data_IF_932440158320
#
_entry.id   IF_932440158320
#
_cell.length_a   1.000
_cell.length_b   1.000
_cell.length_c   1.000
_cell.angle_alpha   90.00
_cell.angle_beta   90.00
_cell.angle_gamma   90.00
#
_symmetry.space_group_name_H-M   'P 1'
#
loop_
_entity.id
_entity.type
_entity.pdbx_description
1 polymer ?
#
# COMPACT_ATOMS: atom_id res chain seq x y z
N UNK A 1 0.14 -40.39 -13.74
CA UNK A 1 -1.63 -40.69 -14.35
C UNK A 1 -2.24 -40.04 -13.41
N UNK A 2 -3.54 -38.64 -13.78
CA UNK A 2 -4.22 -38.07 -13.15
C UNK A 2 -5.10 -38.86 -11.97
N UNK A 3 -6.07 -38.31 -11.17
CA UNK A 3 -7.02 -38.87 -10.42
C UNK A 3 -8.19 -39.36 -11.17
N UNK A 4 -8.14 -38.45 -12.03
CA UNK A 4 -9.54 -38.38 -13.04
C UNK A 4 -9.20 -39.96 -14.21
N UNK A 5 -8.26 -39.86 -14.51
CA UNK A 5 -7.57 -41.41 -15.82
C UNK A 5 -7.75 -42.90 -14.45
N UNK A 6 -7.76 -42.44 -13.76
CA UNK A 6 -7.40 -43.91 -12.29
C UNK A 6 -8.53 -44.25 -12.46
N UNK A 7 -9.48 -42.96 -12.33
CA UNK A 7 -11.25 -43.09 -12.10
C UNK A 7 -12.14 -43.72 -13.43
N UNK A 8 -11.37 -43.27 -14.97
CA UNK A 8 -12.32 -43.96 -16.40
C UNK A 8 -11.56 -45.02 -16.29
N UNK A 9 -10.73 -44.89 -16.35
CA UNK A 9 -9.77 -46.72 -16.09
C UNK A 9 -10.36 -47.81 -14.80
N UNK A 10 -11.36 -46.92 -14.00
CA UNK A 10 -12.00 -47.85 -12.82
C UNK A 10 -13.39 -47.93 -13.29
N UNK A 11 -13.88 -47.70 -14.59
CA UNK A 11 -15.08 -47.08 -14.71
C UNK A 11 -16.51 -46.81 -14.58
N UNK A 12 -15.85 -45.85 -13.30
CA UNK A 12 -16.35 -44.84 -12.14
C UNK A 12 -17.16 -43.40 -13.48
N UNK A 13 -17.73 -43.13 -13.23
CA UNK A 13 -18.71 -41.75 -13.98
C UNK A 13 -17.98 -40.47 -13.83
N UNK A 14 -17.41 -40.16 -14.66
CA UNK A 14 -16.56 -38.85 -14.19
C UNK A 14 -17.40 -37.84 -15.54
N UNK A 15 -18.04 -36.81 -14.73
CA UNK A 15 -18.23 -35.62 -15.43
C UNK A 15 -17.35 -34.84 -15.73
N UNK A 16 -17.55 -34.67 -17.46
CA UNK A 16 -16.74 -33.62 -17.74
C UNK A 16 -16.58 -32.32 -17.53
N UNK A 17 -15.35 -31.35 -17.61
CA UNK A 17 -15.08 -30.14 -17.05
C UNK A 17 -15.90 -29.21 -16.90
N UNK A 18 -15.89 -29.29 -18.27
CA UNK A 18 -17.07 -28.39 -18.94
C UNK A 18 -18.93 -28.50 -18.32
N UNK A 19 -19.07 -29.20 -18.17
CA UNK A 19 -20.33 -29.75 -17.41
C UNK A 19 -20.18 -29.34 -16.29
N UNK A 20 -19.29 -29.24 -15.69
CA UNK A 20 -19.10 -28.75 -14.00
C UNK A 20 -18.88 -27.05 -14.18
N UNK A 21 -18.27 -26.66 -15.22
CA UNK A 21 -18.19 -25.26 -14.68
C UNK A 21 -19.51 -24.59 -15.22
N UNK A 22 -20.34 -25.30 -16.78
CA UNK A 22 -21.82 -24.93 -16.61
C UNK A 22 -22.67 -25.34 -15.78
N UNK A 23 -22.42 -26.05 -14.47
CA UNK A 23 -23.39 -26.27 -13.34
C UNK A 23 -23.17 -25.40 -12.33
N UNK A 24 -21.81 -24.89 -12.18
CA UNK A 24 -21.61 -23.62 -11.66
C UNK A 24 -21.94 -22.20 -11.93
N UNK A 25 -21.95 -22.00 -13.35
CA UNK A 25 -23.07 -20.90 -13.96
C UNK A 25 -24.23 -20.89 -13.75
N UNK A 26 -24.65 -22.05 -14.09
CA UNK A 26 -26.65 -22.26 -13.86
C UNK A 26 -26.79 -22.11 -12.76
N UNK A 27 -25.97 -22.68 -12.04
CA UNK A 27 -26.03 -21.97 -9.80
C UNK A 27 -25.68 -20.73 -9.57
N UNK A 28 -24.62 -19.50 -10.28
CA UNK A 28 -25.09 -18.08 -9.53
C UNK A 28 -25.55 -17.31 -10.22
N UNK A 29 -26.57 -17.66 -10.72
CA UNK A 29 -27.76 -16.80 -11.66
C UNK A 29 -28.92 -16.87 -10.69
N UNK A 30 -29.48 -18.14 -9.94
CA UNK A 30 -30.40 -18.26 -9.11
C UNK A 30 -29.63 -17.26 -7.48
N UNK A 31 -28.40 -17.66 -7.54
CA UNK A 31 -27.50 -17.27 -6.42
C UNK A 31 -27.79 -15.87 -6.17
N UNK A 32 -27.81 -14.81 -7.34
CA UNK A 32 -27.61 -13.65 -7.35
C UNK A 32 -29.13 -12.83 -7.19
N UNK A 33 -29.74 -13.89 -7.29
CA UNK A 33 -31.01 -13.02 -7.10
C UNK A 33 -31.27 -13.48 -5.21
N UNK A 34 -30.47 -14.17 -4.73
CA UNK A 34 -30.86 -14.69 -3.32
C UNK A 34 -31.47 -15.82 -3.17
N UNK A 35 -31.08 -16.76 -4.21
CA UNK A 35 -31.24 -18.04 -3.52
C UNK A 35 -30.95 -18.75 -3.02
N UNK A 36 -31.03 -19.39 -1.51
CA UNK A 36 -30.32 -19.61 -0.84
C UNK A 36 -29.46 -20.87 -1.32
N UNK A 37 -30.71 -22.31 -1.44
CA UNK A 37 -30.42 -23.52 -1.93
C UNK A 37 -29.02 -23.07 -2.87
N UNK A 38 -28.94 -22.36 -3.98
CA UNK A 38 -27.93 -22.29 -5.30
C UNK A 38 -26.64 -21.58 -4.45
N UNK A 39 -26.94 -20.69 -3.56
CA UNK A 39 -25.69 -20.33 -2.36
C UNK A 39 -24.89 -21.35 -1.92
N UNK A 40 -26.19 -22.32 -1.25
CA UNK A 40 -25.41 -23.35 -0.62
C UNK A 40 -25.37 -24.47 -1.01
N UNK A 41 -25.37 -24.84 -2.44
CA UNK A 41 -24.64 -25.58 -3.91
C UNK A 41 -23.48 -25.73 -4.13
N UNK A 42 -22.95 -24.14 -4.27
CA UNK A 42 -22.02 -23.14 -4.61
C UNK A 42 -20.67 -23.35 -3.11
N UNK A 43 -21.22 -23.07 -2.42
CA UNK A 43 -20.36 -23.08 -0.78
C UNK A 43 -19.81 -25.11 -0.73
N UNK A 44 -20.82 -26.14 -0.99
CA UNK A 44 -20.44 -27.56 -1.33
C UNK A 44 -20.02 -27.75 -2.13
N UNK A 45 -20.15 -27.21 -3.49
CA UNK A 45 -19.14 -27.56 -4.60
C UNK A 45 -17.39 -27.06 -4.34
N UNK A 46 -17.70 -25.89 -3.54
CA UNK A 46 -16.00 -25.33 -2.87
C UNK A 46 -15.31 -26.44 -2.68
N UNK A 47 -15.82 -27.20 -2.02
CA UNK A 47 -15.23 -28.35 -0.92
C UNK A 47 -14.60 -29.78 -1.77
N UNK A 48 -15.37 -29.53 -2.75
CA UNK A 48 -14.69 -30.69 -3.91
C UNK A 48 -13.72 -31.00 -4.39
N UNK A 49 -12.99 -29.69 -5.01
CA UNK A 49 -11.55 -30.54 -5.31
C UNK A 49 -10.75 -28.61 -6.10
N UNK A 50 -9.77 -28.78 -5.89
CA UNK A 50 -9.14 -27.41 -6.02
C UNK A 50 -9.38 -26.59 -7.46
N UNK A 51 -10.18 -27.29 -8.72
CA UNK A 51 -10.51 -26.89 -9.82
C UNK A 51 -12.42 -26.25 -9.60
N UNK A 52 -12.98 -26.92 -8.85
CA UNK A 52 -14.09 -26.81 -8.77
C UNK A 52 -14.26 -25.74 -7.90
N UNK A 53 -13.63 -25.71 -6.89
CA UNK A 53 -13.09 -24.58 -5.73
C UNK A 53 -12.72 -23.16 -6.36
N UNK A 54 -12.12 -23.35 -7.52
CA UNK A 54 -11.75 -22.10 -7.68
C UNK A 54 -13.00 -21.07 -8.42
N UNK A 55 -13.28 -22.18 -9.09
CA UNK A 55 -14.72 -21.77 -9.90
C UNK A 55 -15.82 -21.19 -8.92
N UNK A 56 -16.26 -22.49 -7.78
CA UNK A 56 -17.51 -22.04 -7.64
C UNK A 56 -17.03 -20.52 -6.36
N UNK A 57 -16.04 -21.01 -6.16
CA UNK A 57 -15.48 -19.47 -4.85
C UNK A 57 -15.41 -17.97 -6.36
N UNK A 58 -14.90 -18.61 -6.97
CA UNK A 58 -15.08 -16.86 -7.89
C UNK A 58 -16.44 -17.00 -8.55
N UNK A 59 -17.23 -17.36 -8.26
CA UNK A 59 -18.97 -17.56 -8.88
C UNK A 59 -19.89 -17.03 -7.37
N UNK A 60 -18.94 -17.26 -5.81
CA UNK A 60 -19.44 -16.56 -5.06
C UNK A 60 -19.39 -15.42 -4.90
N UNK A 61 -17.80 -15.26 -4.97
CA UNK A 61 -17.51 -13.66 -5.10
C UNK A 61 -18.11 -12.92 -5.94
N UNK A 62 -18.56 -13.38 -7.14
CA UNK A 62 -18.81 -12.47 -8.50
C UNK A 62 -20.00 -12.11 -7.79
N UNK A 63 -21.36 -13.14 -7.27
CA UNK A 63 -22.54 -12.69 -7.49
C UNK A 63 -22.91 -12.40 -5.88
N UNK A 64 -22.00 -12.60 -4.60
CA UNK A 64 -22.59 -12.41 -3.31
C UNK A 64 -21.35 -10.56 -2.73
N UNK A 65 -20.37 -11.54 -2.78
CA UNK A 65 -19.34 -10.27 -2.32
C UNK A 65 -18.82 -9.25 -3.02
N UNK A 66 -18.97 -9.30 -4.27
CA UNK A 66 -18.69 -8.32 -5.34
C UNK A 66 -19.55 -7.42 -5.21
N UNK A 67 -21.08 -7.42 -5.51
CA UNK A 67 -22.70 -6.75 -5.67
C UNK A 67 -22.08 -5.93 -3.75
N UNK A 68 -22.21 -6.54 -2.98
CA UNK A 68 -21.92 -6.22 -1.77
C UNK A 68 -21.10 -4.86 -1.40
N UNK A 69 -19.82 -5.06 -1.86
CA UNK A 69 -19.01 -4.10 -2.01
C UNK A 69 -19.23 -2.99 -2.65
N UNK A 70 -19.55 -3.65 -4.40
CA UNK A 70 -19.96 -2.36 -4.99
C UNK A 70 -21.38 -1.03 -4.03
N UNK A 71 -22.11 -2.29 -3.94
CA UNK A 71 -23.20 -1.05 -3.07
C UNK A 71 -22.20 -0.41 -1.70
N UNK A 72 -21.40 -1.18 -1.06
CA UNK A 72 -20.98 -0.10 0.28
C UNK A 72 -19.50 1.29 -0.61
N UNK A 73 -19.00 0.65 -1.64
CA UNK A 73 -18.74 1.79 -1.88
C UNK A 73 -19.27 2.80 -2.82
N UNK A 74 -20.76 2.45 -3.23
CA UNK A 74 -20.83 3.43 -3.92
C UNK A 74 -21.79 4.59 -2.74
N UNK A 75 -22.27 3.60 -1.20
CA UNK A 75 -22.67 4.28 -0.64
C UNK A 75 -21.80 5.75 0.02
N UNK A 76 -20.11 4.67 -0.37
CA UNK A 76 -18.95 5.84 0.71
C UNK A 76 -19.06 6.63 -0.41
N UNK A 77 -19.01 6.65 -1.45
CA UNK A 77 -18.59 7.30 -2.69
C UNK A 77 -19.49 9.12 -2.69
N UNK A 78 -20.80 8.08 -2.68
CA UNK A 78 -21.84 9.58 -2.96
C UNK A 78 -21.71 9.91 -1.49
N UNK A 79 -21.71 9.59 -0.34
CA UNK A 79 -21.23 10.29 1.15
C UNK A 79 -20.01 11.54 0.94
N UNK A 80 -19.15 10.74 -0.05
CA UNK A 80 -18.03 11.59 0.15
C UNK A 80 -18.45 13.07 -1.52
N UNK A 81 -19.00 12.98 -2.20
CA UNK A 81 -19.12 13.64 -3.02
C UNK A 81 -20.11 14.71 -2.40
N UNK A 82 -21.23 14.04 -1.25
CA UNK A 82 -22.35 15.27 -0.58
C UNK A 82 -22.17 15.61 0.29
N UNK A 83 -20.53 15.31 0.98
CA UNK A 83 -20.41 15.76 2.08
C UNK A 83 -19.93 17.50 2.04
N UNK A 84 -20.36 17.98 3.18
CA UNK A 84 -19.92 19.71 4.14
C UNK A 84 -19.72 19.30 5.35
N UNK A 85 -18.70 20.00 5.69
CA UNK A 85 -17.50 20.07 4.73
C UNK A 85 -16.80 19.01 3.41
N UNK A 86 -15.95 19.29 2.95
CA UNK A 86 -15.86 18.16 1.77
C UNK A 86 -15.47 16.90 2.30
N UNK A 87 -15.38 16.45 3.52
CA UNK A 87 -14.53 15.27 4.03
C UNK A 87 -14.87 15.16 5.55
N UNK A 88 -16.02 14.44 6.10
CA UNK A 88 -16.03 14.36 7.35
C UNK A 88 -14.44 14.47 8.38
N UNK A 89 -13.95 13.50 7.86
CA UNK A 89 -12.84 12.65 8.73
C UNK A 89 -11.00 13.39 8.29
N UNK A 90 -10.93 14.71 7.97
CA UNK A 90 -10.13 15.58 7.34
C UNK A 90 -9.58 16.06 8.62
N UNK A 91 -8.59 15.47 9.00
CA UNK A 91 -7.47 15.96 10.55
C UNK A 91 -7.35 14.59 11.48
N UNK A 92 -8.68 13.77 11.18
CA UNK A 92 -8.75 12.83 12.02
C UNK A 92 -8.07 11.32 11.76
N UNK A 93 -7.40 11.25 10.51
CA UNK A 93 -6.47 9.72 9.87
C UNK A 93 -5.48 10.17 10.31
N UNK A 94 -4.82 9.56 11.16
CA UNK A 94 -3.37 9.20 11.15
C UNK A 94 -2.85 8.35 10.08
N UNK A 95 -3.85 7.19 10.23
CA UNK A 95 -3.36 5.94 9.34
C UNK A 95 -4.19 5.67 8.40
N UNK A 96 -3.74 5.35 7.32
CA UNK A 96 -4.96 4.98 6.08
C UNK A 96 -4.66 4.07 5.97
N UNK A 97 -5.44 2.84 5.50
CA UNK A 97 -5.67 1.55 4.64
C UNK A 97 -6.25 1.43 3.67
N UNK A 98 -5.94 1.36 2.27
CA UNK A 98 -6.83 0.98 1.18
C UNK A 98 -6.66 0.09 0.54
N UNK A 99 -8.32 -0.78 0.53
CA UNK A 99 -7.90 -1.99 -0.33
C UNK A 99 -9.12 -2.13 -1.06
N UNK A 100 -9.35 -1.46 -1.55
CA UNK A 100 -10.91 -1.65 -3.29
C UNK A 100 -10.03 -2.32 -3.98
N UNK A 101 -10.73 -3.78 -3.64
CA UNK A 101 -10.57 -5.06 -4.71
C UNK A 101 -11.24 -4.47 -5.90
N UNK A 102 -10.64 -4.80 -7.26
CA UNK A 102 -10.55 -5.17 -8.45
C UNK A 102 -12.03 -3.96 -8.79
N UNK A 103 -12.25 -2.73 -8.28
CA UNK A 103 -13.80 -1.78 -8.75
C UNK A 103 -13.55 -1.87 -10.02
N UNK A 104 -11.86 -1.86 -10.72
CA UNK A 104 -11.84 -1.31 -12.09
C UNK A 104 -12.61 -2.92 -13.28
N UNK A 105 -12.54 -3.85 -12.39
CA UNK A 105 -13.96 -4.44 -13.48
C UNK A 105 -14.97 -4.10 -13.23
N UNK A 106 -15.53 -2.95 -12.51
CA UNK A 106 -17.18 -2.90 -12.47
C UNK A 106 -17.57 -2.27 -12.98
N UNK A 107 -17.47 -1.99 -14.23
CA UNK A 107 -18.24 -1.26 -15.19
C UNK A 107 -18.24 0.56 -15.22
N UNK A 108 -18.95 0.92 -16.75
CA UNK A 108 -18.33 2.83 -15.96
C UNK A 108 -18.41 3.39 -15.04
N UNK A 109 -19.89 2.95 -14.31
CA UNK A 109 -20.05 3.42 -13.14
C UNK A 109 -18.97 3.56 -11.64
N UNK A 110 -17.72 2.75 -12.10
CA UNK A 110 -16.38 3.19 -10.83
C UNK A 110 -15.87 4.67 -11.94
N UNK A 111 -16.59 4.86 -12.61
CA UNK A 111 -15.65 6.45 -13.68
C UNK A 111 -15.61 7.41 -12.24
N UNK A 112 -14.30 8.00 -11.86
CA UNK A 112 -14.19 9.07 -10.84
C UNK A 112 -13.62 8.73 -9.56
N UNK A 113 -13.90 7.44 -9.08
CA UNK A 113 -13.26 6.71 -7.99
C UNK A 113 -11.69 7.07 -7.94
N UNK A 114 -10.63 7.42 -8.67
CA UNK A 114 -9.27 7.45 -8.58
C UNK A 114 -9.30 9.27 -8.09
N UNK A 115 -9.92 10.14 -9.01
CA UNK A 115 -10.57 11.24 -8.56
C UNK A 115 -10.81 11.38 -6.83
N UNK A 116 -11.85 10.58 -5.79
CA UNK A 116 -12.22 10.91 -5.23
C UNK A 116 -11.44 10.25 -4.01
N UNK A 117 -10.86 9.57 -4.33
CA UNK A 117 -9.31 9.16 -3.37
C UNK A 117 -7.89 9.73 -3.67
N UNK A 118 -7.90 10.73 -4.76
CA UNK A 118 -6.77 11.77 -4.56
C UNK A 118 -7.27 12.79 -4.05
N UNK A 119 -8.50 13.01 -4.18
CA UNK A 119 -9.86 13.88 -3.38
C UNK A 119 -9.55 13.70 -1.89
N UNK A 120 -9.49 13.00 -1.29
CA UNK A 120 -9.71 12.38 -0.06
C UNK A 120 -7.71 12.17 0.61
N UNK A 121 -7.01 11.97 -0.28
CA UNK A 121 -5.65 12.02 -0.09
C UNK A 121 -5.22 13.06 0.20
N UNK A 122 -5.45 14.41 -0.69
CA UNK A 122 -5.22 15.45 -0.53
C UNK A 122 -5.56 16.62 0.52
N UNK A 123 -7.00 16.24 0.80
CA UNK A 123 -7.80 16.54 2.02
C UNK A 123 -6.90 16.33 3.95
N UNK A 124 -6.86 14.91 3.33
CA UNK A 124 -6.27 14.06 4.62
C UNK A 124 -4.78 14.08 4.76
N UNK A 125 -4.43 14.38 3.89
CA UNK A 125 -2.84 13.86 3.58
C UNK A 125 -1.92 14.56 3.96
N UNK A 126 -1.90 16.14 4.97
CA UNK A 126 -1.44 16.79 5.88
C UNK A 126 -1.10 15.87 7.27
N UNK A 127 -2.40 14.81 7.87
CA UNK A 127 -2.08 14.51 8.56
C UNK A 127 -2.19 12.58 8.99
N UNK A 128 -1.46 11.87 7.63
CA UNK A 128 -1.52 10.88 7.33
C UNK A 128 -0.01 10.47 7.56
N UNK A 129 0.14 9.93 8.67
CA UNK A 129 1.08 9.42 8.90
C UNK A 129 1.45 7.56 8.36
N UNK A 130 0.47 7.24 8.25
CA UNK A 130 0.80 5.73 8.06
C UNK A 130 0.05 5.37 6.71
N UNK A 131 0.34 5.52 6.09
CA UNK A 131 -0.71 5.11 4.39
C UNK A 131 0.14 3.52 4.18
N UNK A 132 -1.26 2.99 3.88
CA UNK A 132 -1.29 1.28 2.97
C UNK A 132 -2.29 1.46 1.68
N UNK A 133 -1.81 1.49 0.30
CA UNK A 133 -2.39 1.41 -0.30
C UNK A 133 -1.93 -0.06 -1.40
N UNK A 134 -3.38 -0.56 -2.01
CA UNK A 134 -3.29 -1.87 -2.81
C UNK A 134 -3.24 -1.39 -3.95
N UNK A 135 -3.59 -2.39 -4.87
CA UNK A 135 -3.03 -2.34 -6.03
C UNK A 135 -3.37 -1.34 -7.18
N UNK A 136 -4.48 -0.91 -7.18
CA UNK A 136 -5.13 0.13 -8.25
C UNK A 136 -5.00 0.90 -7.74
N UNK A 137 -5.04 1.61 -6.04
CA UNK A 137 -4.56 2.86 -5.82
C UNK A 137 -3.51 3.41 -5.68
N UNK A 138 -2.45 2.23 -5.41
CA UNK A 138 -0.95 2.48 -5.59
C UNK A 138 -0.94 2.95 -6.98
N UNK A 139 -1.64 2.45 -7.76
CA UNK A 139 -1.55 2.93 -9.47
C UNK A 139 -1.68 4.60 -10.01
N UNK A 140 -3.12 4.29 -8.68
CA UNK A 140 -3.92 6.05 -9.15
C UNK A 140 -2.71 6.91 -8.00
N UNK A 141 -2.46 6.49 -7.11
CA UNK A 141 -1.32 7.65 -6.52
C UNK A 141 -0.18 7.92 -7.93
N UNK A 142 0.54 7.06 -7.89
CA UNK A 142 1.85 6.89 -8.39
C UNK A 142 1.44 7.47 -10.47
N UNK A 143 0.67 7.31 -10.80
CA UNK A 143 -0.06 8.08 -12.10
C UNK A 143 -0.53 9.83 -12.15
N UNK A 144 -0.69 9.81 -10.80
CA UNK A 144 -1.04 11.32 -10.55
C UNK A 144 0.32 12.71 -10.96
N UNK A 145 -0.24 13.31 -11.96
CA UNK A 145 0.85 14.63 -12.05
C UNK A 145 1.07 15.53 -11.19
N UNK A 146 0.09 15.42 -10.22
CA UNK A 146 -0.21 16.48 -9.55
C UNK A 146 0.66 16.81 -8.20
N UNK A 147 1.25 14.60 -8.48
CA UNK A 147 2.67 14.64 -7.55
C UNK A 147 3.98 14.90 -7.78
N UNK A 148 4.14 15.25 -9.13
CA UNK A 148 5.48 15.83 -9.80
C UNK A 148 5.10 17.50 -9.35
N UNK A 149 6.22 17.52 -7.97
CA UNK A 149 6.64 19.18 -8.07
C UNK A 149 6.69 20.20 -9.30
N UNK A 150 5.93 21.22 -9.26
CA UNK A 150 6.02 22.18 -10.90
C UNK A 150 4.80 21.97 -11.27
N UNK A 151 4.00 21.22 -11.45
CA UNK A 151 3.15 20.63 -12.52
C UNK A 151 1.43 20.56 -11.28
N UNK A 152 1.99 20.94 -10.22
CA UNK A 152 0.73 21.44 -9.03
C UNK A 152 -0.68 21.79 -9.89
N UNK A 153 -0.66 22.55 -10.67
CA UNK A 153 -1.50 23.43 -11.26
C UNK A 153 -2.72 22.55 -12.45
N UNK A 154 -2.19 20.98 -12.25
CA UNK A 154 -3.40 20.24 -13.43
C UNK A 154 -3.59 18.96 -12.91
N UNK A 155 -3.86 18.82 -11.46
CA UNK A 155 -4.78 17.94 -10.66
C UNK A 155 -6.29 18.25 -11.62
N UNK A 156 -5.99 17.06 -12.30
CA UNK A 156 -7.47 17.27 -13.64
C UNK A 156 -8.98 16.81 -11.87
N UNK A 157 -8.68 16.51 -10.82
CA UNK A 157 -9.32 16.20 -9.52
C UNK A 157 -9.65 17.70 -8.99
N UNK A 158 -8.75 18.42 -9.27
CA UNK A 158 -9.13 19.50 -8.01
C UNK A 158 -9.68 20.66 -9.12
N UNK A 159 -10.04 20.67 -10.29
CA UNK A 159 -10.42 21.42 -11.27
C UNK A 159 -12.06 21.96 -10.90
N UNK A 160 -12.38 21.63 -9.89
CA UNK A 160 -13.92 22.26 -9.30
C UNK A 160 -13.54 23.05 -7.70
N UNK A 161 -12.04 22.86 -7.28
CA UNK A 161 -11.64 23.85 -6.53
C UNK A 161 -10.77 24.66 -6.13
N UNK A 162 -10.22 25.29 -7.12
CA UNK A 162 -9.27 26.03 -7.46
C UNK A 162 -9.62 27.60 -7.61
N UNK A 163 -11.12 27.53 -7.45
CA UNK A 163 -11.84 29.00 -6.73
C UNK A 163 -11.55 29.25 -5.63
N UNK A 164 -11.16 28.85 -4.69
CA UNK A 164 -10.75 28.78 -3.24
C UNK A 164 -9.77 29.76 -2.66
N UNK A 165 -8.64 29.00 -3.38
CA UNK A 165 -7.13 29.78 -3.23
C UNK A 165 -6.96 31.47 -3.49
N UNK A 166 -7.49 31.56 -4.28
CA UNK A 166 -7.12 32.73 -5.04
C UNK A 166 -8.46 34.12 -4.93
N UNK A 167 -9.65 34.03 -4.55
CA UNK A 167 -10.91 33.99 -4.62
C UNK A 167 -11.18 35.36 -2.82
N UNK A 168 -10.40 34.89 -1.90
CA UNK A 168 -11.13 35.12 -0.84
C UNK A 168 -10.07 36.44 0.26
N UNK A 169 -9.19 37.03 -0.96
CA UNK A 169 -8.92 37.87 -0.30
C UNK A 169 -9.27 39.24 0.10
N UNK A 170 -10.66 39.47 0.15
CA UNK A 170 -11.59 40.42 -0.40
C UNK A 170 -12.17 40.21 1.06
N UNK A 171 -12.56 39.26 1.73
CA UNK A 171 -13.80 38.77 2.80
C UNK A 171 -13.03 38.54 4.46
N UNK A 172 -12.28 39.04 3.94
CA UNK A 172 -11.35 39.02 5.94
C UNK A 172 -12.00 39.49 6.68
N UNK A 173 -13.46 39.79 7.32
CA UNK A 173 -14.52 40.43 8.26
C UNK A 173 -15.06 39.95 9.11
N UNK A 174 -15.32 38.38 8.48
CA UNK A 174 -16.74 38.17 9.33
C UNK A 174 -15.99 36.43 10.58
N UNK A 175 -16.12 36.82 11.79
CA UNK A 175 -16.00 36.04 12.85
C UNK A 175 -16.27 34.08 12.34
N UNK A 176 -15.43 33.70 12.04
CA UNK A 176 -15.49 32.22 11.44
C UNK A 176 -15.82 31.67 12.51
N UNK A 177 -17.35 30.99 12.61
CA UNK A 177 -17.93 29.97 13.32
C UNK A 177 -17.72 28.99 12.55
N UNK A 178 -17.04 27.82 14.37
CA UNK A 178 -16.36 26.73 13.96
C UNK A 178 -17.18 25.92 12.88
N UNK A 179 -16.51 25.89 11.52
CA UNK A 179 -17.93 25.20 10.54
C UNK A 179 -16.47 23.70 10.74
N UNK A 180 -15.36 23.57 10.66
CA UNK A 180 -14.88 22.42 10.42
C UNK A 180 -15.05 21.20 11.39
N UNK A 181 -15.42 21.70 12.58
CA UNK A 181 -15.87 20.49 13.59
C UNK A 181 -17.17 19.63 13.54
N UNK A 182 -16.78 18.01 13.13
CA UNK A 182 -17.97 17.58 13.17
C UNK A 182 -19.47 17.76 13.74
N UNK A 183 -20.69 18.02 13.45
CA UNK A 183 -22.09 18.60 14.64
C UNK A 183 -21.75 17.77 16.21
N UNK A 184 -21.59 16.64 15.77
CA UNK A 184 -21.53 15.69 16.49
C UNK A 184 -20.81 15.71 18.19
N UNK A 185 -19.40 16.15 17.26
CA UNK A 185 -18.33 16.63 18.44
C UNK A 185 -18.33 18.20 19.28
N UNK A 186 -19.36 18.72 18.44
CA UNK A 186 -19.64 20.09 19.04
C UNK A 186 -20.62 19.78 19.72
N UNK A 187 -21.69 18.85 19.55
CA UNK A 187 -22.64 18.66 20.57
C UNK A 187 -22.25 17.96 21.64
N UNK A 188 -20.89 17.23 21.82
CA UNK A 188 -20.78 16.69 23.06
C UNK A 188 -19.42 17.44 23.80
N UNK A 189 -18.95 18.41 23.06
CA UNK A 189 -18.19 19.45 23.69
C UNK A 189 -19.15 20.24 24.16
N UNK A 190 -20.17 20.45 24.14
CA UNK A 190 -21.38 21.61 24.30
C UNK A 190 -21.67 20.82 25.66
N UNK A 191 -21.64 19.47 25.91
CA UNK A 191 -22.48 18.56 26.89
C UNK A 191 -21.28 18.29 28.27
N UNK A 192 -20.15 18.06 27.78
CA UNK A 192 -19.10 17.75 28.36
C UNK A 192 -17.95 18.59 28.44
N UNK A 193 -17.44 18.46 29.71
CA UNK A 193 -16.11 19.13 29.91
C UNK A 193 -14.89 19.14 28.31
N UNK A 194 -14.44 19.95 27.71
CA UNK A 194 -13.68 19.72 26.72
C UNK A 194 -12.68 18.46 27.11
N UNK A 195 -11.79 18.64 28.31
CA UNK A 195 -11.01 17.39 28.33
C UNK A 195 -11.48 16.49 28.69
N UNK A 196 -12.56 15.77 29.12
CA UNK A 196 -13.21 14.37 28.75
C UNK A 196 -13.26 14.13 27.63
N UNK A 197 -13.99 14.88 27.07
CA UNK A 197 -14.18 14.69 25.39
C UNK A 197 -12.55 14.71 24.72
N UNK A 198 -11.67 15.50 24.79
CA UNK A 198 -10.39 14.84 24.44
C UNK A 198 -10.05 13.59 24.87
N UNK A 199 -9.99 13.34 26.05
CA UNK A 199 -9.28 11.92 26.26
C UNK A 199 -10.25 10.81 25.88
N UNK A 200 -11.58 10.85 25.67
CA UNK A 200 -12.08 9.97 24.99
C UNK A 200 -11.99 9.87 23.41
N UNK A 201 -11.87 11.11 22.79
CA UNK A 201 -11.79 10.89 21.63
C UNK A 201 -10.52 11.52 21.23
N UNK A 202 -9.61 11.50 21.43
CA UNK A 202 -7.55 11.57 21.66
C UNK A 202 -7.45 11.76 19.70
N UNK A 203 -7.83 11.24 19.24
CA UNK A 203 -7.74 10.96 17.53
C UNK A 203 -8.54 12.46 16.75
N UNK A 204 -9.28 13.13 17.79
CA UNK A 204 -10.00 14.60 17.54
C UNK A 204 -9.05 15.62 17.92
N UNK A 205 -8.41 15.09 18.71
CA UNK A 205 -7.34 16.69 18.87
C UNK A 205 -6.04 16.80 18.80
N UNK A 206 -5.58 17.77 17.75
CA UNK A 206 -4.34 17.60 17.27
C UNK A 206 -3.08 17.79 18.30
N UNK A 207 -2.24 16.45 18.64
CA UNK A 207 -0.73 16.59 18.84
C UNK A 207 -0.77 17.76 20.30
N UNK A 208 -1.21 16.86 21.61
CA UNK A 208 0.02 16.59 22.46
C UNK A 208 -0.54 15.68 23.75
N UNK A 209 -0.22 14.49 23.58
CA UNK A 209 -0.71 13.39 24.60
C UNK A 209 -0.48 13.84 26.10
N UNK A 210 -0.33 14.90 26.13
CA UNK A 210 -0.03 15.79 27.90
C UNK A 210 -0.58 16.99 27.93
N UNK A 211 -1.15 17.58 27.05
CA UNK A 211 -0.84 19.35 27.17
C UNK A 211 -2.59 19.41 26.91
N UNK A 212 -2.98 20.65 27.50
CA UNK A 212 -4.46 21.34 27.61
C UNK A 212 -4.93 21.47 26.46
N UNK A 213 -6.35 20.80 25.30
CA UNK A 213 -6.43 21.08 24.46
C UNK A 213 -6.56 22.99 24.30
N UNK A 214 -5.81 23.58 22.98
CA UNK A 214 -6.37 25.39 23.02
C UNK A 214 -6.70 25.04 21.78
N UNK A 215 -8.00 25.63 22.22
CA UNK A 215 -8.96 26.32 20.38
C UNK A 215 -8.21 26.75 19.56
N UNK A 216 -7.34 27.49 19.75
CA UNK A 216 -6.18 27.56 18.53
C UNK A 216 -5.40 26.74 17.44
N UNK A 217 -4.95 25.05 18.22
CA UNK A 217 -4.75 24.70 17.60
C UNK A 217 -5.21 24.05 16.18
N UNK A 218 -6.35 24.27 16.70
CA UNK A 218 -7.57 23.94 15.38
C UNK A 218 -7.63 24.84 13.95
N UNK A 219 -7.35 26.09 14.69
CA UNK A 219 -6.86 27.29 13.50
C UNK A 219 -5.77 27.41 13.14
N UNK A 220 -4.60 26.67 13.53
CA UNK A 220 -3.43 26.95 13.40
C UNK A 220 -3.28 25.58 12.27
N UNK A 221 -4.14 24.97 11.92
CA UNK A 221 -4.15 23.69 10.92
C UNK A 221 -2.99 23.76 9.51
N UNK A 222 -1.71 23.35 9.48
CA UNK A 222 -1.32 23.55 8.12
C UNK A 222 -2.44 23.45 6.74
N UNK A 223 -2.54 24.48 5.93
CA UNK A 223 -3.40 23.80 4.92
C UNK A 223 -3.11 22.65 4.30
N UNK A 224 -4.69 22.24 3.26
CA UNK A 224 -4.40 21.02 2.52
C UNK A 224 -3.07 20.21 1.60
N UNK A 225 -2.31 19.72 2.31
CA UNK A 225 -1.05 18.98 1.78
C UNK A 225 -1.28 18.19 0.94
N UNK A 226 -0.67 18.09 -0.18
CA UNK A 226 -0.01 16.48 -0.76
C UNK A 226 -0.03 15.38 0.17
N UNK A 227 -0.24 13.94 -0.02
CA UNK A 227 -0.32 13.26 1.12
C UNK A 227 1.11 13.12 1.09
N UNK A 228 1.76 13.18 2.03
CA UNK A 228 3.32 13.15 2.42
C UNK A 228 3.15 12.20 3.67
N UNK A 229 3.31 10.97 3.83
CA UNK A 229 3.21 9.87 5.38
C UNK A 229 4.73 9.86 5.32
N UNK A 230 4.99 9.27 6.56
CA UNK A 230 6.32 9.00 7.27
C UNK A 230 6.67 6.91 6.97
N UNK A 231 5.59 6.71 6.61
CA UNK A 231 5.16 5.13 6.54
C UNK A 231 4.37 4.74 5.01
N UNK A 232 5.42 4.45 4.59
CA UNK A 232 4.27 4.48 3.17
C UNK A 232 4.50 2.69 2.64
N UNK A 233 3.05 2.11 2.56
CA UNK A 233 3.16 0.36 1.92
C UNK A 233 2.57 0.53 0.27
N UNK A 234 3.28 0.37 -0.70
CA UNK A 234 2.55 0.31 -2.04
C UNK A 234 2.69 -0.84 -3.01
N UNK A 235 2.13 -1.19 -3.87
CA UNK A 235 2.25 -1.90 -5.00
C UNK A 235 2.64 -1.46 -6.31
N UNK A 236 4.22 -1.67 -6.46
CA UNK A 236 3.97 -1.45 -7.83
C UNK A 236 4.19 -2.38 -9.41
N UNK A 237 2.37 -1.87 -9.67
CA UNK A 237 2.20 -2.34 -10.51
C UNK A 237 1.96 -0.64 -12.11
N UNK A 238 2.22 -1.21 -12.91
CA UNK A 238 2.68 -0.89 -13.89
C UNK A 238 1.07 -0.79 -14.91
N UNK A 239 1.18 -0.07 -15.52
CA UNK A 239 1.71 1.33 -16.50
C UNK A 239 2.09 2.42 -15.25
N UNK A 240 2.58 3.48 -14.83
CA UNK A 240 2.55 4.83 -14.55
C UNK A 240 2.66 6.00 -15.94
N UNK A 241 2.55 5.87 -16.88
CA UNK A 241 3.06 6.52 -17.81
C UNK A 241 4.06 7.45 -17.80
N UNK A 242 3.89 9.12 -17.82
CA UNK A 242 5.03 9.86 -17.31
C UNK A 242 5.98 9.60 -16.52
N UNK A 243 5.61 9.28 -15.29
CA UNK A 243 6.02 8.91 -14.14
C UNK A 243 7.03 7.90 -14.00
N UNK A 244 7.01 7.24 -14.95
CA UNK A 244 7.73 5.90 -15.24
C UNK A 244 9.00 6.71 -15.26
N UNK A 245 9.41 7.92 -15.77
CA UNK A 245 10.71 8.84 -16.06
C UNK A 245 11.49 8.71 -14.70
N UNK A 246 12.29 8.02 -14.50
CA UNK A 246 13.28 8.27 -13.29
C UNK A 246 13.40 9.60 -12.80
N UNK A 247 13.22 10.69 -13.56
CA UNK A 247 13.72 11.87 -12.88
C UNK A 247 12.13 12.39 -12.78
N UNK A 248 11.11 12.37 -12.91
CA UNK A 248 9.68 12.38 -13.01
C UNK A 248 9.49 11.80 -10.98
N UNK A 249 9.67 10.18 -11.60
CA UNK A 249 9.18 9.55 -10.70
C UNK A 249 9.71 9.85 -8.89
N UNK A 250 11.38 10.42 -9.16
CA UNK A 250 12.07 11.06 -7.85
C UNK A 250 11.64 12.30 -7.38
N UNK A 251 10.58 13.52 -8.31
CA UNK A 251 10.59 14.61 -7.91
C UNK A 251 9.07 14.22 -7.25
N UNK A 252 8.10 13.50 -7.34
CA UNK A 252 6.79 13.06 -6.68
C UNK A 252 7.19 13.55 -5.00
N UNK A 253 5.97 14.34 -4.88
CA UNK A 253 5.68 15.07 -3.49
C UNK A 253 5.67 13.87 -2.48
N UNK A 254 4.85 12.75 -2.40
CA UNK A 254 4.79 11.48 -1.80
C UNK A 254 6.12 11.20 -1.31
N UNK A 255 7.17 11.03 -1.58
CA UNK A 255 8.71 10.55 -1.11
C UNK A 255 9.36 11.64 -0.06
N UNK A 256 8.53 12.85 0.05
CA UNK A 256 8.94 14.07 0.64
C UNK A 256 9.78 13.63 2.34
N UNK A 257 8.50 12.99 3.02
CA UNK A 257 8.66 12.59 4.13
C UNK A 257 8.89 11.00 4.63
N UNK A 258 9.14 10.16 3.32
CA UNK A 258 8.65 8.80 3.52
C UNK A 258 10.27 8.55 4.29
N UNK A 259 9.56 7.74 5.48
CA UNK A 259 11.06 7.40 5.92
C UNK A 259 10.92 6.00 5.67
N UNK A 260 9.71 4.67 5.91
CA UNK A 260 9.53 3.84 6.33
C UNK A 260 9.30 3.35 4.22
N UNK A 261 9.81 2.87 3.59
CA UNK A 261 8.96 2.68 2.32
C UNK A 261 9.37 0.69 2.51
N UNK A 262 7.91 0.28 2.27
CA UNK A 262 7.17 -0.75 1.76
C UNK A 262 6.39 -1.02 0.37
N UNK A 263 7.25 -2.10 -0.44
CA UNK A 263 6.87 -2.16 -1.98
C UNK A 263 7.01 -3.30 -1.99
N UNK A 264 5.78 -3.43 -2.80
CA UNK A 264 5.34 -4.89 -3.38
C UNK A 264 5.71 -5.01 -4.67
N UNK A 265 6.66 -5.79 -5.70
CA UNK A 265 6.65 -5.86 -7.10
C UNK A 265 6.12 -6.88 -7.38
N UNK A 266 5.22 -7.10 -8.58
CA UNK A 266 4.63 -8.56 -9.10
C UNK A 266 4.90 -8.69 -10.15
N UNK A 267 5.24 -7.51 -11.10
CA UNK A 267 5.89 -8.09 -12.57
C UNK A 267 7.28 -7.65 -12.94
N UNK A 268 7.66 -6.31 -12.79
CA UNK A 268 9.08 -5.55 -13.39
C UNK A 268 9.88 -5.36 -12.06
N UNK A 269 11.05 -6.60 -11.93
CA UNK A 269 11.99 -5.94 -10.46
C UNK A 269 12.57 -4.99 -11.06
N UNK A 270 13.42 -5.70 -12.49
CA UNK A 270 14.45 -4.64 -12.95
C UNK A 270 14.26 -3.25 -12.77
N UNK A 271 12.88 -2.55 -13.53
CA UNK A 271 12.20 -1.43 -13.39
C UNK A 271 12.15 -0.89 -11.93
N UNK A 272 11.54 -1.38 -11.65
CA UNK A 272 11.28 -1.35 -10.24
C UNK A 272 12.10 -0.42 -9.08
N UNK A 273 13.18 -1.63 -9.01
CA UNK A 273 14.63 -1.17 -8.72
C UNK A 273 14.98 -0.24 -8.99
N UNK A 274 15.31 0.10 -10.15
CA UNK A 274 15.90 1.54 -10.85
C UNK A 274 15.29 2.38 -10.86
N UNK A 275 13.89 2.55 -10.49
CA UNK A 275 13.06 3.61 -9.83
C UNK A 275 13.23 3.99 -8.34
N UNK A 276 13.26 2.83 -7.29
CA UNK A 276 13.23 3.03 -6.41
C UNK A 276 15.28 3.80 -5.65
N UNK A 277 15.27 3.72 -6.49
CA UNK A 277 17.19 3.26 -6.71
C UNK A 277 17.21 5.34 -6.58
N UNK A 278 16.61 5.74 -7.44
CA UNK A 278 16.37 7.27 -8.04
C UNK A 278 15.96 8.04 -6.36
N UNK A 279 15.54 7.67 -5.34
CA UNK A 279 15.19 7.86 -4.16
C UNK A 279 16.22 8.06 -3.56
N UNK A 280 17.39 8.21 -3.50
CA UNK A 280 18.60 8.33 -2.58
C UNK A 280 18.69 10.09 -2.14
N UNK A 281 17.73 10.94 -2.32
CA UNK A 281 17.73 12.13 -2.16
C UNK A 281 16.86 12.60 -1.01
N UNK A 282 15.61 11.25 -0.41
CA UNK A 282 14.81 11.20 0.32
C UNK A 282 15.57 10.93 1.55
N UNK A 283 14.18 10.66 2.56
CA UNK A 283 14.78 9.97 4.22
C UNK A 283 14.46 8.70 4.24
N UNK A 284 14.45 7.85 3.23
CA UNK A 284 13.72 7.22 3.30
C UNK A 284 15.01 5.87 3.98
N UNK A 285 15.25 6.35 5.27
CA UNK A 285 16.16 4.85 5.83
C UNK A 285 15.74 3.62 5.79
N UNK A 286 14.75 3.43 5.80
CA UNK A 286 14.32 1.69 5.87
C UNK A 286 13.66 1.29 4.48
N UNK A 287 13.83 0.71 3.71
CA UNK A 287 13.32 0.10 2.47
C UNK A 287 12.98 -1.02 2.40
N UNK A 288 12.06 -1.59 1.90
CA UNK A 288 11.36 -3.28 1.68
C UNK A 288 11.12 -3.37 0.53
N UNK A 289 11.55 -4.44 -0.07
CA UNK A 289 11.08 -4.79 -1.43
C UNK A 289 10.81 -6.38 -1.63
N UNK A 290 9.37 -6.21 -1.59
CA UNK A 290 8.96 -7.80 -1.63
C UNK A 290 8.55 -7.76 -3.24
N UNK A 291 9.10 -9.24 -3.55
CA UNK A 291 8.26 -9.57 -4.88
C UNK A 291 7.94 -10.99 -4.57
N UNK A 292 7.33 -12.18 -5.50
CA UNK A 292 6.82 -13.34 -5.79
C UNK A 292 7.95 -14.51 -4.62
N UNK A 293 9.20 -13.89 -5.18
CA UNK A 293 9.86 -15.41 -4.77
C UNK A 293 11.05 -14.96 -3.62
N UNK A 294 11.14 -13.02 -3.51
CA UNK A 294 12.03 -13.08 -2.72
C UNK A 294 12.28 -11.70 -2.07
N UNK A 295 12.65 -11.23 -1.09
CA UNK A 295 12.05 -9.83 -0.24
C UNK A 295 13.58 -9.48 -0.10
N UNK A 296 13.69 -8.14 -0.25
CA UNK A 296 14.95 -7.26 0.15
C UNK A 296 14.63 -6.39 0.80
N UNK A 297 15.27 -6.54 2.15
CA UNK A 297 15.03 -5.30 3.32
C UNK A 297 16.65 -4.25 3.41
N UNK A 298 16.24 -3.29 3.30
CA UNK A 298 17.88 -2.67 3.49
C UNK A 298 17.35 -1.37 4.46
N UNK A 299 18.60 -1.46 5.64
CA UNK A 299 17.97 -0.26 6.58
C UNK A 299 19.67 0.08 6.42
N UNK A 300 19.78 2.12 6.27
CA UNK A 300 20.70 2.36 6.40
C UNK A 300 20.68 3.49 7.66
N UNK A 301 21.66 3.12 8.29
CA UNK A 301 22.00 4.47 9.31
C UNK A 301 23.90 5.19 9.40
N UNK A 302 23.88 4.41 8.04
CA UNK A 302 25.07 4.90 7.20
C UNK A 302 25.66 6.47 7.22
N UNK A 303 26.63 7.04 7.38
CA UNK A 303 27.50 8.53 7.27
C UNK A 303 27.64 8.33 5.68
N UNK A 304 28.35 7.54 5.13
CA UNK A 304 28.47 7.37 3.90
C UNK A 304 27.02 7.36 2.78
N UNK A 305 26.37 6.64 3.26
CA UNK A 305 25.37 6.42 2.28
C UNK A 305 23.77 7.57 2.78
N UNK A 306 23.33 8.53 2.19
CA UNK A 306 22.20 8.98 2.61
C UNK A 306 20.93 8.54 3.22
N UNK A 307 20.63 7.51 2.59
CA UNK A 307 19.32 6.30 2.79
C UNK A 307 19.84 5.03 2.37
N UNK A 308 18.46 4.57 2.37
CA UNK A 308 18.97 3.08 2.33
C UNK A 308 18.17 2.91 0.66
N UNK A 309 18.01 4.25 -0.15
CA UNK A 309 17.49 3.81 -2.02
C UNK A 309 18.81 4.34 -2.50
N UNK A 310 19.71 4.91 -1.88
CA UNK A 310 21.29 5.52 -2.10
C UNK A 310 22.04 4.20 -2.20
N UNK A 311 21.76 3.36 -0.94
CA UNK A 311 22.70 1.84 -0.98
C UNK A 311 22.14 0.90 -2.08
N UNK A 312 20.59 0.93 -2.41
CA UNK A 312 19.99 0.25 -3.39
C UNK A 312 20.66 0.66 -5.06
N UNK A 313 21.07 2.00 -4.83
CA UNK A 313 21.58 2.74 -6.41
C UNK A 313 23.23 2.49 -6.55
N UNK A 314 23.88 2.39 -5.41
CA UNK A 314 25.13 1.65 -5.65
C UNK A 314 25.29 0.16 -6.26
N UNK A 315 24.14 -0.63 -5.26
CA UNK A 315 23.75 -2.27 -5.94
C UNK A 315 23.57 -2.40 -7.50
N UNK A 316 23.02 -1.36 -7.50
CA UNK A 316 22.38 -1.85 -9.09
C UNK A 316 23.00 -0.98 -10.53
N UNK A 317 23.67 -0.28 -9.56
CA UNK A 317 24.83 0.35 -10.65
C UNK A 317 26.12 -0.38 -11.22
N UNK A 318 25.97 -1.73 -10.24
CA UNK A 318 26.92 -2.93 -10.49
C UNK A 318 25.98 -3.73 -11.59
N UNK A 319 26.89 -4.15 -12.95
CA UNK A 319 26.09 -4.99 -13.60
C UNK A 319 25.40 -6.52 -13.19
N UNK A 320 26.39 -6.98 -12.62
CA UNK A 320 26.51 -7.99 -11.87
C UNK A 320 25.24 -8.24 -10.53
N UNK A 321 25.46 -7.15 -9.94
CA UNK A 321 24.49 -7.22 -8.48
C UNK A 321 23.15 -7.29 -8.69
N UNK A 322 23.02 -5.99 -9.51
CA UNK A 322 21.77 -5.95 -10.74
C UNK A 322 21.24 -6.96 -11.09
N UNK A 323 21.91 -7.98 -11.69
CA UNK A 323 21.48 -9.43 -12.67
C UNK A 323 20.90 -10.13 -11.65
N UNK A 324 22.01 -10.27 -10.40
CA UNK A 324 21.30 -11.04 -9.40
C UNK A 324 20.29 -10.72 -8.76
N UNK A 325 20.48 -9.21 -8.47
CA UNK A 325 19.07 -9.18 -7.21
C UNK A 325 17.50 -9.47 -7.98
N UNK A 326 18.02 -9.06 -9.20
CA UNK A 326 16.39 -9.54 -10.18
C UNK A 326 16.60 -10.73 -10.39
N UNK A 327 17.26 -11.66 -10.34
CA UNK A 327 17.08 -12.89 -10.58
C UNK A 327 16.50 -13.69 -9.48
N UNK A 328 17.21 -13.26 -8.05
CA UNK A 328 16.09 -13.49 -6.89
C UNK A 328 14.58 -12.92 -7.07
N UNK A 329 14.28 -12.15 -7.18
CA UNK A 329 12.98 -11.44 -7.25
C UNK A 329 11.93 -12.26 -8.27
N UNK A 330 13.12 -12.58 -9.76
CA UNK A 330 12.38 -13.69 -10.76
C UNK A 330 12.50 -15.05 -10.10
N UNK A 331 13.04 -15.42 -9.15
CA UNK A 331 12.72 -16.62 -8.47
C UNK A 331 13.68 -17.69 -9.10
N UNK A 332 14.59 -16.97 -9.93
CA UNK A 332 15.94 -17.99 -10.42
C UNK A 332 17.08 -17.68 -9.22
N UNK A 333 16.47 -18.38 -7.81
CA UNK A 333 17.45 -17.51 -6.92
C UNK A 333 19.07 -18.31 -6.56
N UNK A 334 19.61 -17.68 -5.75
CA UNK A 334 21.27 -18.62 -5.72
C UNK A 334 20.55 -19.55 -4.34
N UNK A 335 20.97 -21.11 -4.16
CA UNK A 335 20.92 -21.69 -3.27
C UNK A 335 21.07 -21.28 -1.32
N UNK A 336 21.93 -20.48 -1.39
CA UNK A 336 22.40 -19.55 -0.36
C UNK A 336 21.79 -18.27 -0.38
N UNK A 337 21.07 -17.77 0.64
CA UNK A 337 20.72 -16.18 0.14
C UNK A 337 22.34 -15.13 0.32
N UNK A 338 22.52 -15.59 1.73
CA UNK A 338 23.96 -14.94 2.40
C UNK A 338 25.36 -14.94 1.16
N UNK A 339 25.17 -15.04 0.40
CA UNK A 339 26.23 -15.71 -0.71
C UNK A 339 25.93 -14.40 -1.58
N UNK A 340 24.97 -13.92 -1.68
CA UNK A 340 24.63 -12.46 -2.42
C UNK A 340 24.70 -11.39 -1.41
N UNK A 341 24.03 -11.70 -0.45
CA UNK A 341 24.26 -10.51 0.53
C UNK A 341 25.57 -10.64 0.70
N UNK A 342 26.69 -10.84 0.99
CA UNK A 342 27.94 -10.48 1.49
C UNK A 342 28.72 -10.10 0.35
N UNK A 343 28.40 -10.69 -0.97
CA UNK A 343 28.66 -9.91 -2.39
C UNK A 343 28.22 -8.49 -2.65
N UNK A 344 27.29 -8.28 -2.19
CA UNK A 344 26.54 -6.62 -2.02
C UNK A 344 27.47 -6.19 -1.21
N UNK A 345 27.61 -6.62 0.54
CA UNK A 345 27.98 -5.68 0.98
C UNK A 345 29.66 -5.32 1.29
N UNK A 346 30.44 -6.03 0.78
CA UNK A 346 31.45 -6.50 -0.12
C UNK A 346 32.22 -5.02 -0.95
N UNK A 347 30.52 -5.46 -1.81
CA UNK A 347 31.06 -4.26 -2.79
C UNK A 347 30.92 -3.20 -2.42
N UNK A 348 29.62 -2.72 -1.49
CA UNK A 348 29.09 -1.05 -0.76
C UNK A 348 30.88 -0.95 0.42
N UNK A 349 31.22 -2.00 0.65
CA UNK A 349 33.22 -1.44 1.27
C UNK A 349 33.80 -1.16 0.39
N UNK A 350 33.74 -1.20 -0.64
CA UNK A 350 34.96 -1.31 -1.67
C UNK A 350 36.48 -2.25 -0.91
N UNK A 351 35.98 -3.27 -0.15
CA UNK A 351 37.11 -4.33 0.23
C UNK A 351 37.50 -5.26 -0.48
N UNK A 352 38.53 -5.89 -0.55
CA UNK A 352 39.34 -6.93 -1.55
C UNK A 352 38.65 -8.18 -0.46
N UNK A 353 38.45 -9.27 -0.97
CA UNK A 353 37.89 -10.50 -0.31
C UNK A 353 38.79 -10.47 0.96
N UNK A 354 37.54 -10.14 2.24
CA UNK A 354 38.23 -11.02 3.67
C UNK A 354 38.50 -11.89 3.78
N UNK A 355 39.91 -12.63 4.16
CA UNK A 355 39.44 -14.58 4.80
C UNK A 355 38.61 -14.79 5.61
N UNK A 356 37.06 -14.37 4.96
CA UNK A 356 36.34 -15.29 5.98
C UNK A 356 35.49 -16.41 5.49
N UNK A 357 35.56 -17.36 6.57
CA UNK A 357 35.55 -18.71 5.94
C UNK A 357 33.88 -18.85 5.47
N UNK A 358 33.20 -18.50 6.55
CA UNK A 358 31.62 -18.83 5.79
C UNK A 358 30.74 -17.12 6.01
N UNK A 359 29.58 -17.39 4.55
CA UNK A 359 29.21 -16.02 4.10
C UNK A 359 28.25 -15.42 5.59
N UNK A 360 27.59 -16.01 5.87
CA UNK A 360 26.99 -15.57 7.02
C UNK A 360 27.57 -14.64 8.31
N UNK A 361 28.80 -15.01 8.64
CA UNK A 361 29.83 -14.49 9.36
C UNK A 361 30.47 -12.66 8.97
N UNK A 362 30.75 -13.16 6.93
CA UNK A 362 31.05 -12.08 6.29
C UNK A 362 29.78 -10.74 6.55
N UNK A 363 28.80 -11.35 6.23
CA UNK A 363 27.81 -10.21 6.25
C UNK A 363 27.38 -9.74 7.77
N UNK A 364 27.62 -10.25 8.91
CA UNK A 364 27.75 -9.44 9.97
C UNK A 364 28.60 -8.57 10.38
N UNK A 365 29.86 -8.94 9.95
CA UNK A 365 31.16 -7.96 9.86
C UNK A 365 30.43 -7.23 9.05
N UNK A 366 29.98 -7.01 8.02
CA UNK A 366 30.26 -5.86 6.86
C UNK A 366 29.31 -4.79 7.35
N UNK A 367 27.56 -5.79 7.79
CA UNK A 367 26.60 -4.99 8.63
C UNK A 367 27.20 -4.15 9.17
N UNK A 368 27.64 -4.45 10.32
CA UNK A 368 28.05 -3.65 11.74
C UNK A 368 29.46 -2.38 11.17
N UNK A 369 30.12 -2.84 10.00
CA UNK A 369 31.54 -2.15 9.76
C UNK A 369 30.63 -1.09 9.00
N UNK A 370 29.33 -1.01 8.13
CA UNK A 370 29.00 -0.02 7.09
C UNK A 370 28.05 0.71 7.83
N UNK A 371 27.34 0.10 8.92
CA UNK A 371 26.03 0.93 9.45
C UNK A 371 25.06 0.72 8.80
N UNK A 372 25.19 -0.42 7.91
CA UNK A 372 23.90 -0.99 7.00
C UNK A 372 23.37 -2.29 7.08
N UNK A 373 22.30 -2.93 7.33
CA UNK A 373 21.24 -3.90 7.43
C UNK A 373 21.18 -4.19 6.08
N UNK A 374 21.36 -4.96 5.00
CA UNK A 374 20.92 -6.07 3.75
C UNK A 374 20.63 -7.37 4.46
N UNK A 375 18.96 -7.55 3.94
CA UNK A 375 18.55 -9.06 4.32
C UNK A 375 17.90 -9.47 3.18
N UNK A 376 17.88 -10.78 2.71
CA UNK A 376 17.84 -11.49 1.56
C UNK A 376 16.87 -12.47 2.19
N UNK A 377 15.37 -12.47 2.10
CA UNK A 377 14.65 -13.53 2.35
C UNK A 377 13.87 -14.04 0.91
N UNK A 378 14.31 -15.47 0.94
CA UNK A 378 14.12 -16.56 0.04
C UNK A 378 13.05 -16.89 -0.24
N UNK A 379 12.23 -17.49 -1.24
CA UNK A 379 10.93 -18.01 -1.28
C UNK A 379 9.29 -18.18 -0.53
N UNK A 380 8.54 -18.20 -0.75
CA UNK A 380 7.32 -18.54 -0.05
C UNK A 380 6.92 -16.42 0.14
N UNK A 381 7.61 -15.26 -0.48
CA UNK A 381 7.65 -14.42 -0.11
C UNK A 381 6.43 -13.57 -0.90
N UNK A 382 5.88 -14.16 -1.86
CA UNK A 382 4.50 -13.62 -2.13
C UNK A 382 3.36 -13.72 -1.24
N UNK A 383 3.77 -13.75 -0.06
CA UNK A 383 2.74 -13.54 1.38
C UNK A 383 2.64 -11.95 1.74
N UNK A 384 3.90 -11.14 1.37
CA UNK A 384 3.76 -10.04 1.63
C UNK A 384 3.01 -8.97 0.45
N UNK A 385 3.19 -9.79 -0.69
CA UNK A 385 1.48 -9.53 -1.50
C UNK A 385 0.38 -9.64 -1.68
N UNK A 386 0.20 -10.08 -0.48
CA UNK A 386 -1.63 -10.45 -0.12
C UNK A 386 -2.01 -9.39 0.55
N UNK A 387 -3.22 -9.13 0.46
CA UNK A 387 -3.90 -8.24 0.99
C UNK A 387 -3.93 -7.84 2.49
N UNK A 388 -4.13 -9.36 3.01
CA UNK A 388 -4.42 -9.68 4.27
C UNK A 388 -3.34 -9.46 5.15
N UNK A 389 -1.44 -9.90 4.78
CA UNK A 389 -0.46 -9.55 5.26
C UNK A 389 -0.22 -8.40 5.38
N UNK A 390 -0.51 -7.50 4.19
CA UNK A 390 -0.03 -6.13 4.24
C UNK A 390 -1.25 -5.37 5.33
N UNK A 391 -2.47 -5.68 5.19
CA UNK A 391 -3.63 -5.05 6.44
C UNK A 391 -2.93 -5.73 7.77
N UNK A 392 -2.43 -6.60 8.17
CA UNK A 392 -1.68 -6.95 9.06
C UNK A 392 -0.55 -6.26 9.63
N UNK A 393 0.60 -6.16 8.83
CA UNK A 393 1.85 -5.95 8.94
C UNK A 393 1.45 -3.82 9.35
N UNK A 394 0.49 -3.50 8.72
CA UNK A 394 -0.12 -2.44 8.90
C UNK A 394 -0.38 -1.42 10.52
N UNK A 395 -1.39 -2.73 10.08
CA UNK A 395 -2.41 -2.68 12.15
C UNK A 395 -1.01 -2.63 12.95
N UNK A 396 -0.20 -3.49 12.66
CA UNK A 396 0.81 -3.41 13.75
C UNK A 396 1.74 -2.60 13.95
N UNK A 397 2.11 -2.01 13.20
CA UNK A 397 3.04 -0.34 12.84
C UNK A 397 1.74 0.85 12.85
N UNK A 398 0.61 0.62 12.77
CA UNK A 398 -0.04 1.81 12.94
C UNK A 398 -1.05 2.03 14.05
N UNK A 399 -1.16 1.10 14.62
CA UNK A 399 -2.43 0.54 15.88
C UNK A 399 -1.58 0.13 17.24
N UNK A 400 -0.64 -0.60 16.68
CA UNK A 400 0.69 -1.20 18.01
C UNK A 400 1.48 -0.68 17.90
N UNK A 401 1.88 0.30 16.90
CA UNK A 401 3.38 1.51 17.33
C UNK A 401 4.75 -0.18 17.43
N UNK A 402 4.23 -1.48 16.46
CA UNK A 402 5.08 -2.72 16.52
C UNK A 402 5.85 -2.56 15.53
N UNK A 403 7.30 -3.51 15.32
CA UNK A 403 8.14 -3.05 13.39
C UNK A 403 7.23 -3.98 12.85
N UNK A 404 6.11 -4.72 13.37
CA UNK A 404 4.92 -5.45 12.11
C UNK A 404 6.37 -6.91 11.42
N UNK A 405 6.35 -6.38 10.31
CA UNK A 405 6.82 -7.43 9.06
C UNK A 405 8.75 -7.28 9.22
N UNK A 406 8.74 -6.21 9.49
CA UNK A 406 10.41 -5.65 9.88
C UNK A 406 10.97 -6.51 10.99
N UNK A 407 10.28 -7.26 12.14
CA UNK A 407 10.56 -7.80 13.18
C UNK A 407 10.64 -9.47 12.25
N UNK A 408 10.29 -10.17 11.14
CA UNK A 408 10.37 -11.25 10.13
C UNK A 408 11.37 -11.08 9.73
N UNK A 409 11.59 -9.95 8.87
CA UNK A 409 12.97 -9.88 8.04
C UNK A 409 14.22 -9.65 8.58
N UNK A 410 14.67 -8.84 9.68
CA UNK A 410 15.57 -8.65 9.94
C UNK A 410 15.97 -9.06 11.04
N UNK A 411 16.03 -10.26 11.13
CA UNK A 411 15.95 -11.18 12.45
C UNK A 411 17.86 -11.36 12.82
N UNK A 412 17.87 -10.89 14.01
CA UNK A 412 19.72 -10.61 14.44
C UNK A 412 20.27 -12.28 14.28
#
# INVERSE_FOLDING_TARGET
>A
MGQAEARRAAGLPVLPREVLADAIAYLSLPASEGDWPATQALLRLSSVCRLVRHWALSALYDVLVLPRHVREFRRWYARMREAKPPIPCVGYVRALFVGIDDITRLTQTSAGWEAELLRLLHHCGSTIEYLSLWQTESRALLRDAAQVSGQHTKAAWAVGEASTTEADDAEHNAPAVDQDMPRWLQDELARAPAETVARQHLAHFPLVPRALPTPAAWRQRPPARLCTPRCLSLVMYYPFYENERPELFARMVVWSRVEELDVYVPMEPRKSLQLLAQLGHTPVWRLRISAPHATIAIESHSDRWSNACAVLLALVSHPDLETALVNELRGRATDDAHVLEAACLRYLAGAHMPAIAQPLDEVRHWQAQLRVRLTLTQKNQAVWGKLRHRLWDFRERAQHQRPGAWAELLRD
#
